data_IF_184163385312
#
_entry.id   IF_184163385312
#
_cell.length_a   1.000
_cell.length_b   1.000
_cell.length_c   1.000
_cell.angle_alpha   90.00
_cell.angle_beta   90.00
_cell.angle_gamma   90.00
#
_symmetry.space_group_name_H-M   'P 1'
#
loop_
_entity.id
_entity.type
_entity.pdbx_description
1 polymer ?
#
# COMPACT_ATOMS: atom_id res chain seq x y z
N UNK A 1 -2.88 13.03 6.59
CA UNK A 1 -1.91 12.01 6.57
C UNK A 1 -0.71 12.05 6.62
N UNK A 2 -0.14 12.01 7.53
CA UNK A 2 1.56 11.89 7.36
C UNK A 2 2.24 10.55 7.43
N UNK A 3 3.40 10.56 6.61
CA UNK A 3 4.20 9.54 6.49
C UNK A 3 5.94 9.78 6.95
N UNK A 4 6.60 8.80 7.25
CA UNK A 4 8.12 8.66 7.09
C UNK A 4 8.26 7.46 5.97
N UNK A 5 9.23 8.39 5.14
CA UNK A 5 9.78 7.24 4.28
C UNK A 5 11.58 7.32 4.54
N UNK A 6 11.62 5.80 4.74
CA UNK A 6 12.47 5.51 4.33
C UNK A 6 13.77 4.99 3.48
N UNK A 7 15.06 4.84 3.07
CA UNK A 7 15.68 4.98 2.60
C UNK A 7 17.52 4.40 2.67
N UNK A 8 17.80 3.06 2.06
CA UNK A 8 18.81 2.53 2.45
C UNK A 8 19.84 2.75 0.87
N UNK A 9 21.05 2.62 1.06
CA UNK A 9 21.81 2.42 0.01
C UNK A 9 22.39 1.10 -0.47
N UNK A 10 22.20 0.83 -1.71
CA UNK A 10 22.48 -0.42 -2.00
C UNK A 10 23.29 -1.01 -3.28
N UNK A 11 24.46 -1.15 -2.96
CA UNK A 11 25.87 -0.85 -3.66
C UNK A 11 25.71 0.20 -4.71
N UNK A 12 25.65 1.59 -3.66
CA UNK A 12 26.19 2.29 -3.96
C UNK A 12 24.92 3.74 -4.79
N UNK A 13 23.93 2.85 -4.79
CA UNK A 13 22.37 3.22 -5.21
C UNK A 13 21.13 2.87 -4.25
N UNK A 14 20.51 4.56 -3.85
CA UNK A 14 19.61 4.92 -2.64
C UNK A 14 18.33 4.17 -3.61
N UNK A 15 17.61 3.52 -2.34
CA UNK A 15 16.34 2.74 -2.81
C UNK A 15 15.53 3.21 -1.64
N UNK A 16 14.09 3.25 -1.57
CA UNK A 16 13.17 3.36 -0.80
C UNK A 16 12.99 1.47 -0.02
N UNK A 17 12.72 1.72 1.10
CA UNK A 17 12.82 1.04 1.94
C UNK A 17 11.41 0.80 2.78
N UNK A 18 11.16 1.72 3.21
CA UNK A 18 9.84 2.08 4.03
C UNK A 18 9.23 2.62 3.91
N UNK A 19 7.70 2.87 4.09
CA UNK A 19 6.66 4.11 3.99
C UNK A 19 6.25 3.85 5.35
N UNK A 20 6.02 4.52 6.30
CA UNK A 20 5.23 4.44 7.41
C UNK A 20 4.49 5.67 8.18
N UNK A 21 3.07 5.14 7.96
CA UNK A 21 1.75 6.06 8.26
C UNK A 21 2.09 6.87 9.83
N UNK A 22 2.51 8.05 10.13
CA UNK A 22 2.64 8.91 11.38
C UNK A 22 1.37 8.92 11.78
N UNK A 23 1.27 9.40 13.62
CA UNK A 23 0.18 10.07 14.01
C UNK A 23 0.07 11.31 13.62
N UNK A 24 -1.38 11.84 13.30
CA UNK A 24 -1.36 13.13 12.88
C UNK A 24 -0.95 14.24 13.77
N UNK A 25 -0.03 13.85 15.07
CA UNK A 25 0.54 14.44 16.17
C UNK A 25 2.00 14.71 16.04
N UNK A 26 2.50 13.86 15.20
CA UNK A 26 3.80 13.46 14.96
C UNK A 26 4.15 15.01 14.11
N UNK A 27 5.64 15.42 14.79
CA UNK A 27 6.39 16.27 14.05
C UNK A 27 6.88 16.08 12.35
N UNK A 28 6.75 17.13 11.61
CA UNK A 28 7.22 17.13 10.54
C UNK A 28 8.57 17.06 10.44
N UNK A 29 9.33 16.24 9.67
CA UNK A 29 11.04 16.62 9.12
C UNK A 29 10.97 16.72 7.96
N UNK A 30 12.14 18.02 7.55
CA UNK A 30 12.50 17.88 6.07
C UNK A 30 13.06 15.96 5.80
N UNK A 31 13.00 15.37 4.21
CA UNK A 31 13.26 14.50 4.05
C UNK A 31 14.84 14.87 4.05
N UNK A 32 15.48 13.37 4.05
CA UNK A 32 17.15 13.25 4.36
C UNK A 32 18.14 13.40 3.16
N UNK A 33 17.24 13.07 2.18
CA UNK A 33 18.11 12.92 1.06
C UNK A 33 17.00 13.22 -0.32
N UNK A 34 17.71 13.55 -1.69
CA UNK A 34 17.17 13.86 -2.86
C UNK A 34 16.18 12.37 -3.04
N UNK A 35 16.38 11.19 -3.02
CA UNK A 35 15.36 10.15 -3.27
C UNK A 35 13.89 10.45 -2.06
N UNK A 36 14.49 10.38 -0.91
CA UNK A 36 13.17 10.84 0.06
C UNK A 36 12.25 11.79 -0.44
N UNK A 37 13.19 13.06 -0.82
CA UNK A 37 12.19 14.19 -1.46
C UNK A 37 11.31 13.94 -2.50
N UNK A 38 12.12 12.87 -3.76
CA UNK A 38 11.01 12.55 -4.79
C UNK A 38 9.96 11.67 -4.09
N UNK A 39 10.47 10.78 -3.03
CA UNK A 39 9.27 10.16 -2.82
C UNK A 39 7.74 10.70 -2.45
N UNK A 40 8.40 12.05 -1.44
CA UNK A 40 7.75 12.30 -0.50
C UNK A 40 6.82 13.64 -1.89
N UNK A 41 7.36 14.03 -2.72
CA UNK A 41 6.41 14.84 -3.98
C UNK A 41 5.66 13.57 -4.62
N UNK A 42 5.51 12.46 -4.83
CA UNK A 42 4.93 11.55 -5.78
C UNK A 42 3.95 10.98 -4.67
N UNK A 43 3.94 11.09 -3.02
CA UNK A 43 3.31 11.05 -2.63
C UNK A 43 1.97 11.93 -1.71
N UNK A 44 2.44 12.80 -1.99
CA UNK A 44 1.76 14.25 -2.17
C UNK A 44 0.88 14.24 -3.49
N UNK A 45 1.92 14.12 -4.74
CA UNK A 45 0.79 14.15 -6.15
C UNK A 45 -0.31 12.87 -5.99
N UNK A 46 -0.31 11.70 -5.42
CA UNK A 46 -1.25 10.68 -5.30
C UNK A 46 -2.42 11.18 -4.24
N UNK A 47 -2.32 12.20 -3.15
CA UNK A 47 -3.34 12.63 -2.57
C UNK A 47 -3.87 13.94 -3.28
N UNK A 48 -3.58 14.28 -4.26
CA UNK A 48 -4.42 15.02 -5.47
C UNK A 48 -4.61 14.57 -6.48
N UNK A 49 -4.05 13.35 -6.93
CA UNK A 49 -4.20 12.62 -8.27
C UNK A 49 -3.89 11.07 -7.85
N UNK A 50 -5.36 10.18 -7.94
CA UNK A 50 -5.00 9.06 -7.28
C UNK A 50 -4.86 8.30 -8.66
N UNK A 51 -4.48 8.59 -9.91
CA UNK A 51 -4.04 7.80 -10.77
C UNK A 51 -2.50 8.52 -10.98
N UNK A 52 -1.75 9.41 -9.80
CA UNK A 52 -0.20 9.12 -9.86
C UNK A 52 0.13 7.85 -9.88
N UNK A 53 1.10 7.73 -10.79
CA UNK A 53 2.16 6.57 -11.22
C UNK A 53 3.29 6.53 -10.16
N UNK A 54 4.08 6.05 -8.92
CA UNK A 54 4.92 5.75 -8.92
C UNK A 54 5.88 5.40 -9.80
N UNK A 55 7.17 6.24 -9.78
CA UNK A 55 8.74 5.93 -10.10
C UNK A 55 9.77 6.32 -9.12
N UNK A 56 10.18 5.44 -8.32
CA UNK A 56 11.07 5.14 -7.33
C UNK A 56 12.02 3.38 -7.25
N UNK A 57 12.96 3.81 -7.12
CA UNK A 57 13.55 2.74 -6.95
C UNK A 57 13.40 2.14 -5.26
N UNK A 58 12.34 0.63 -5.82
CA UNK A 58 12.13 0.20 -4.36
C UNK A 58 13.26 -1.55 -3.86
N UNK A 59 13.43 -1.13 -2.51
CA UNK A 59 14.03 -2.17 -1.97
C UNK A 59 12.77 -3.16 -1.63
N UNK A 60 12.68 -4.36 -2.11
CA UNK A 60 11.29 -5.23 -1.82
C UNK A 60 11.83 -6.76 -0.87
N UNK A 61 11.95 -6.60 0.21
CA UNK A 61 12.46 -7.76 1.23
C UNK A 61 11.11 -8.66 1.43
N UNK A 62 11.50 -9.91 1.21
CA UNK A 62 10.54 -10.86 1.63
C UNK A 62 10.28 -12.26 1.08
N UNK A 63 9.83 -12.60 1.80
CA UNK A 63 9.47 -14.11 1.07
C UNK A 63 9.20 -14.15 -0.39
N UNK A 64 9.49 -15.77 -0.77
CA UNK A 64 8.57 -15.62 -2.42
C UNK A 64 7.40 -15.61 -2.39
N UNK A 65 6.41 -16.26 -1.01
CA UNK A 65 5.25 -16.31 -0.93
C UNK A 65 4.91 -14.62 -0.93
N UNK A 66 5.26 -13.88 0.24
CA UNK A 66 5.01 -12.44 0.25
C UNK A 66 5.24 -11.71 -1.18
N UNK A 67 6.55 -11.62 -2.13
CA UNK A 67 6.68 -10.93 -3.09
C UNK A 67 5.34 -11.68 -3.65
N UNK A 68 4.92 -13.01 -4.42
CA UNK A 68 4.11 -13.48 -5.16
C UNK A 68 2.52 -12.67 -4.64
N UNK A 69 2.37 -12.56 -3.56
CA UNK A 69 1.44 -11.59 -2.59
C UNK A 69 1.13 -10.25 -3.32
N UNK A 70 2.40 -9.32 -2.83
CA UNK A 70 2.74 -7.99 -3.61
C UNK A 70 2.26 -7.89 -4.38
N UNK A 71 2.86 -8.77 -5.84
CA UNK A 71 2.87 -9.03 -7.02
C UNK A 71 1.59 -8.88 -7.99
N UNK A 72 0.60 -9.32 -7.04
CA UNK A 72 -0.41 -9.51 -7.44
C UNK A 72 -1.53 -8.18 -7.13
N UNK A 73 -0.74 -7.81 -5.42
CA UNK A 73 -1.40 -6.48 -5.30
C UNK A 73 -1.60 -5.15 -6.43
N UNK A 74 -0.18 -5.18 -6.59
CA UNK A 74 0.02 -4.29 -7.74
C UNK A 74 -0.47 -4.21 -9.06
N UNK A 75 -1.02 -5.35 -9.33
CA UNK A 75 -1.91 -5.78 -10.67
C UNK A 75 -2.98 -5.22 -10.37
N UNK A 76 -4.00 -4.69 -8.72
CA UNK A 76 -5.16 -4.74 -8.69
C UNK A 76 -5.23 -2.76 -9.03
N UNK A 77 -6.03 -2.68 -10.13
CA UNK A 77 -5.85 -1.39 -10.95
C UNK A 77 -6.88 -0.65 -9.80
N UNK A 78 -6.45 1.09 -9.69
CA UNK A 78 -6.83 1.82 -8.58
C UNK A 78 -8.34 1.95 -8.94
N UNK A 79 -8.74 1.50 -7.98
CA UNK A 79 -10.39 1.82 -7.67
C UNK A 79 -11.34 0.24 -7.80
N UNK A 80 -9.93 -0.40 -7.91
CA UNK A 80 -10.70 -1.95 -7.66
C UNK A 80 -9.91 -2.66 -6.80
N UNK A 81 -10.81 -3.58 -6.24
CA UNK A 81 -10.24 -4.63 -5.02
C UNK A 81 -10.17 -6.12 -5.10
N UNK A 82 -9.22 -6.72 -4.39
CA UNK A 82 -10.19 -8.11 -4.23
C UNK A 82 -9.91 -8.48 -2.69
N UNK A 83 -10.52 -9.77 -2.07
CA UNK A 83 -10.69 -10.25 -0.88
C UNK A 83 -9.47 -10.99 -1.01
N UNK A 84 -9.14 -11.21 0.32
CA UNK A 84 -8.32 -11.87 0.83
C UNK A 84 -8.14 -13.70 0.20
N UNK A 85 -9.49 -13.91 0.37
CA UNK A 85 -9.88 -14.99 -0.60
C UNK A 85 -9.66 -15.34 -1.36
N UNK A 86 -9.79 -14.35 -2.52
CA UNK A 86 -9.83 -13.72 -4.02
C UNK A 86 -8.53 -13.62 -4.19
N UNK A 87 -7.19 -13.16 -3.67
CA UNK A 87 -5.88 -13.71 -3.53
C UNK A 87 -5.10 -14.91 -3.43
N UNK A 88 -5.71 -15.69 -2.42
CA UNK A 88 -5.71 -16.92 -2.59
C UNK A 88 -5.74 -17.51 -3.70
N UNK A 89 -6.97 -17.84 -4.19
CA UNK A 89 -7.21 -18.41 -5.30
C UNK A 89 -6.41 -17.94 -6.64
N UNK A 90 -5.76 -16.66 -6.56
CA UNK A 90 -5.08 -16.53 -8.17
C UNK A 90 -3.43 -16.88 -7.55
N UNK A 91 -3.01 -17.22 -6.68
CA UNK A 91 -1.59 -18.01 -6.17
C UNK A 91 -1.87 -19.32 -6.32
N UNK A 92 -3.42 -20.11 -6.51
CA UNK A 92 -3.13 -21.20 -6.66
C UNK A 92 -3.41 -21.95 -4.99
N UNK A 93 -3.92 -21.06 -3.91
CA UNK A 93 -3.30 -21.87 -2.71
C UNK A 93 -5.11 -22.12 -2.35
N UNK A 94 -5.61 -23.34 -2.00
CA UNK A 94 -6.65 -24.16 -1.53
C UNK A 94 -6.91 -24.35 -0.52
N UNK A 95 -6.25 -23.99 0.78
CA UNK A 95 -6.11 -24.10 2.12
C UNK A 95 -7.08 -23.34 2.72
N UNK A 96 -7.78 -24.20 3.72
CA UNK A 96 -8.69 -22.67 4.43
C UNK A 96 -8.36 -22.02 5.60
N UNK A 97 -6.77 -22.38 5.38
CA UNK A 97 -6.53 -20.81 6.10
C UNK A 97 -5.36 -19.48 5.00
N UNK A 98 -5.63 -19.70 3.82
CA UNK A 98 -4.63 -19.49 2.62
C UNK A 98 -5.51 -17.90 2.54
N UNK A 99 -6.69 -17.29 2.80
CA UNK A 99 -7.24 -16.15 3.13
C UNK A 99 -6.31 -15.17 4.24
N UNK A 100 -6.30 -16.05 5.26
CA UNK A 100 -5.39 -15.59 6.80
C UNK A 100 -3.40 -15.50 6.69
N UNK A 101 -3.39 -16.20 5.51
CA UNK A 101 -2.14 -16.29 5.60
C UNK A 101 -1.66 -15.08 4.37
N UNK A 102 -2.23 -14.67 3.52
CA UNK A 102 -2.34 -14.07 2.54
C UNK A 102 -2.68 -11.94 3.34
N UNK A 103 -3.65 -12.16 4.37
CA UNK A 103 -3.94 -11.23 5.26
C UNK A 103 -2.44 -10.67 5.99
N UNK A 104 -1.49 -11.79 6.56
CA UNK A 104 -0.12 -11.58 7.21
C UNK A 104 0.45 -11.08 6.09
N UNK A 105 0.77 -11.26 4.69
CA UNK A 105 1.72 -11.05 3.98
C UNK A 105 1.01 -9.23 3.30
N UNK A 106 -0.25 -9.23 3.37
CA UNK A 106 -0.44 -7.80 3.16
C UNK A 106 -0.14 -6.99 4.36
N UNK A 107 -0.08 -7.44 5.72
CA UNK A 107 0.23 -6.39 6.74
C UNK A 107 1.86 -6.31 6.79
N UNK A 108 2.23 -6.93 6.08
CA UNK A 108 4.18 -7.10 6.53
C UNK A 108 4.77 -6.55 5.44
N UNK A 109 3.56 -5.93 4.46
CA UNK A 109 3.82 -4.81 3.76
C UNK A 109 5.06 -3.44 3.88
N UNK A 110 6.10 -3.01 3.66
CA UNK A 110 6.98 -1.91 3.99
C UNK A 110 6.41 -0.85 3.48
N UNK A 111 5.89 -0.76 2.42
CA UNK A 111 5.81 0.09 1.18
C UNK A 111 4.34 0.40 0.87
N UNK A 112 3.53 0.31 1.73
CA UNK A 112 1.62 1.15 1.41
C UNK A 112 2.19 1.84 0.66
N UNK A 113 0.81 1.73 0.18
CA UNK A 113 0.22 2.62 -1.34
C UNK A 113 0.99 2.78 -2.54
N UNK A 114 2.68 2.61 -2.53
CA UNK A 114 3.21 1.85 -3.47
C UNK A 114 3.14 0.97 -4.22
N UNK A 115 2.89 -0.19 -3.20
CA UNK A 115 2.44 -1.39 -2.76
C UNK A 115 1.18 -1.43 -2.39
N UNK A 116 0.10 -1.79 -3.28
CA UNK A 116 -1.28 -1.13 -3.15
C UNK A 116 -2.11 -2.28 -1.55
N UNK A 117 -1.28 -2.46 -0.68
CA UNK A 117 -2.43 -3.22 0.27
C UNK A 117 -3.86 -2.95 0.60
N UNK A 118 -4.33 -1.41 0.50
CA UNK A 118 -5.57 -1.01 1.34
C UNK A 118 -6.48 -1.86 0.17
N UNK A 119 -5.66 -2.65 -1.46
CA UNK A 119 -6.78 -2.55 -2.30
C UNK A 119 -7.42 -3.90 -2.25
N UNK A 120 -6.62 -4.74 -0.88
CA UNK A 120 -7.06 -6.24 -0.57
C UNK A 120 -7.76 -6.26 0.46
N UNK A 121 -9.34 -6.83 0.74
CA UNK A 121 -10.39 -6.48 1.37
C UNK A 121 -10.66 -7.65 1.92
N UNK A 122 -11.58 -7.62 3.34
CA UNK A 122 -11.93 -8.74 3.95
C UNK A 122 -13.64 -9.40 2.62
N UNK A 123 -13.99 -10.41 3.12
CA UNK A 123 -15.24 -10.59 2.46
C UNK A 123 -16.52 -9.61 3.04
N UNK A 124 -16.53 -9.33 4.17
CA UNK A 124 -17.26 -8.30 4.47
C UNK A 124 -17.35 -7.50 5.02
N UNK A 125 -16.32 -6.61 4.76
CA UNK A 125 -16.02 -5.65 4.73
C UNK A 125 -14.12 -5.10 4.63
N UNK A 126 -13.95 -3.71 5.20
CA UNK A 126 -12.80 -3.25 4.69
C UNK A 126 -11.49 -4.01 4.90
N UNK A 127 -11.43 -5.16 5.86
CA UNK A 127 -10.43 -5.92 6.20
C UNK A 127 -9.72 -5.26 7.61
N UNK A 128 -8.59 -5.77 7.66
CA UNK A 128 -7.23 -5.72 8.43
C UNK A 128 -6.67 -4.63 7.76
N UNK A 129 -5.57 -4.02 8.25
CA UNK A 129 -4.45 -3.29 7.62
C UNK A 129 -3.36 -3.00 8.53
N UNK A 130 -2.01 -2.88 8.07
CA UNK A 130 -1.08 -2.73 8.72
C UNK A 130 -1.00 -3.96 10.09
N UNK A 131 -1.45 -5.17 10.40
CA UNK A 131 -1.52 -5.96 11.27
C UNK A 131 -3.04 -5.46 12.45
N UNK A 132 -3.89 -4.36 11.89
CA UNK A 132 -4.96 -4.32 13.19
C UNK A 132 -6.21 -4.50 12.43
N UNK A 133 -7.21 -4.45 13.04
CA UNK A 133 -8.08 -4.53 13.28
C UNK A 133 -9.36 -3.12 13.02
N UNK A 134 -8.54 -2.03 13.83
CA UNK A 134 -9.64 -0.99 14.42
C UNK A 134 -8.28 0.23 14.35
N UNK A 135 -8.69 1.47 14.53
CA UNK A 135 -8.09 2.48 15.19
C UNK A 135 -7.69 3.51 13.82
N UNK A 136 -6.56 4.15 13.96
CA UNK A 136 -5.98 5.13 12.68
C UNK A 136 -6.17 4.22 11.96
N UNK A 137 -5.00 3.39 11.66
CA UNK A 137 -4.37 2.54 10.60
C UNK A 137 -5.72 2.06 9.48
N UNK A 138 -6.67 1.64 10.07
CA UNK A 138 -8.04 1.26 9.73
C UNK A 138 -8.96 2.57 8.87
N UNK A 139 -8.75 3.86 9.65
CA UNK A 139 -9.22 5.25 9.17
C UNK A 139 -8.96 4.96 7.68
N UNK A 140 -6.91 5.29 7.81
CA UNK A 140 -6.18 5.61 6.48
C UNK A 140 -6.90 4.49 5.38
N UNK A 141 -6.76 3.26 5.94
CA UNK A 141 -7.23 2.10 4.79
C UNK A 141 -9.03 2.46 4.05
N UNK A 142 -9.45 2.93 4.84
CA UNK A 142 -10.85 3.73 4.23
C UNK A 142 -10.30 5.04 3.70
N UNK A 143 -10.11 5.43 3.81
CA UNK A 143 -10.02 7.07 3.12
C UNK A 143 -8.83 6.50 2.04
N UNK A 144 -8.53 5.68 1.90
CA UNK A 144 -7.54 5.45 0.41
C UNK A 144 -8.48 4.57 -0.34
N UNK A 145 -9.12 3.91 -0.14
CA UNK A 145 -9.82 3.18 -0.92
C UNK A 145 -11.24 3.74 -1.11
N UNK A 146 -11.28 4.99 -0.63
CA UNK A 146 -12.49 6.49 -0.86
C UNK A 146 -11.79 7.40 -2.18
N UNK A 147 -10.88 7.60 -1.57
CA UNK A 147 -10.14 8.39 -2.41
C UNK A 147 -9.83 7.78 -3.67
N UNK A 148 -9.59 6.59 -4.19
CA UNK A 148 -9.25 5.73 -5.50
C UNK A 148 -10.87 5.97 -5.78
N UNK A 149 -11.86 5.72 -5.63
CA UNK A 149 -12.99 5.78 -5.81
C UNK A 149 -13.44 6.59 -6.49
N UNK A 150 -13.84 7.72 -5.67
CA UNK A 150 -13.95 9.34 -5.81
C UNK A 150 -13.58 9.33 -7.27
N UNK A 151 -12.70 9.32 -7.99
CA UNK A 151 -12.22 9.61 -9.34
C UNK A 151 -12.70 8.94 -10.14
N UNK A 152 -13.32 7.59 -9.87
CA UNK A 152 -14.23 6.59 -11.00
C UNK A 152 -15.55 7.55 -11.03
N UNK A 153 -16.21 7.81 -10.01
CA UNK A 153 -17.10 8.41 -10.06
C UNK A 153 -17.42 9.84 -10.41
N UNK A 154 -16.32 10.49 -10.80
CA UNK A 154 -16.14 11.85 -11.05
C UNK A 154 -16.17 11.22 -12.38
N UNK A 155 -15.26 10.71 -13.40
CA UNK A 155 -15.41 10.20 -14.52
C UNK A 155 -16.31 9.87 -15.54
N UNK A 156 -17.75 9.42 -14.41
CA UNK A 156 -18.69 8.87 -15.11
C UNK A 156 -19.88 10.00 -15.20
N UNK A 157 -19.26 11.10 -14.45
CA UNK A 157 -20.74 12.10 -14.74
C UNK A 157 -20.37 12.55 -16.08
N UNK A 158 -21.24 12.42 -17.06
CA UNK A 158 -21.38 13.18 -18.40
C UNK A 158 -21.50 14.48 -18.48
#
# INVERSE_FOLDING_TARGET
MKVAVATRDVNGNPCIVGIRYLPPAAETKAPVNELAERAVRQLERYREDPDTKFDLPLLIEGTDFQRRVWEIMCAIPRGRTLTYGEVARKMGEGASDAARVVGQACGDNKLPIVIPCHRVVGADGVGGFSHTTDGYLIEVKRWLLMHEARADAFELRP
#
